data_IF_106841606077
#
_entry.id   IF_106841606077
#
_cell.length_a   1.000
_cell.length_b   1.000
_cell.length_c   1.000
_cell.angle_alpha   90.00
_cell.angle_beta   90.00
_cell.angle_gamma   90.00
#
_symmetry.space_group_name_H-M   'P 1'
#
loop_
_entity.id
_entity.type
_entity.pdbx_description
1 polymer ?
#
# COMPACT_ATOMS: atom_id res chain seq x y z
N UNK A 1 10.49 -19.83 1.16
CA UNK A 1 11.03 -20.92 1.76
C UNK A 1 10.51 -21.42 3.12
N UNK A 2 10.02 -20.65 3.95
CA UNK A 2 9.67 -20.82 5.35
C UNK A 2 8.54 -21.98 5.39
N UNK A 3 7.94 -22.20 4.41
CA UNK A 3 7.21 -23.18 4.16
C UNK A 3 7.88 -24.91 3.82
N UNK A 4 8.69 -24.39 3.50
CA UNK A 4 9.34 -25.77 2.78
C UNK A 4 10.52 -25.80 3.64
N UNK A 5 11.48 -24.93 4.07
CA UNK A 5 12.98 -25.08 4.79
C UNK A 5 12.30 -25.30 6.01
N UNK A 6 12.98 -26.33 7.21
CA UNK A 6 13.37 -26.74 7.95
C UNK A 6 14.32 -26.04 9.31
N UNK A 7 13.87 -25.07 10.34
CA UNK A 7 15.03 -24.74 10.92
C UNK A 7 15.81 -26.09 12.13
N UNK A 8 16.74 -26.16 12.28
CA UNK A 8 17.26 -26.80 13.16
C UNK A 8 17.34 -26.15 14.50
N UNK A 9 16.80 -26.59 15.37
CA UNK A 9 16.41 -25.58 16.89
C UNK A 9 18.12 -26.02 17.57
N UNK A 10 18.65 -24.48 18.39
CA UNK A 10 19.95 -23.65 18.55
C UNK A 10 20.92 -24.37 17.41
N UNK A 11 20.32 -24.00 15.90
CA UNK A 11 21.41 -23.75 14.66
C UNK A 11 21.12 -22.66 13.68
N UNK A 12 20.24 -22.06 14.70
CA UNK A 12 19.63 -20.64 13.30
C UNK A 12 20.53 -19.82 13.17
N UNK A 13 21.60 -19.24 13.91
CA UNK A 13 22.55 -18.94 13.17
C UNK A 13 23.67 -19.06 12.06
N UNK A 14 23.57 -20.44 12.29
CA UNK A 14 24.63 -21.10 11.10
C UNK A 14 24.29 -20.71 9.88
N UNK A 15 25.02 -20.83 9.18
CA UNK A 15 25.22 -20.67 7.34
C UNK A 15 23.98 -22.28 6.70
N UNK A 16 23.46 -21.86 5.99
CA UNK A 16 22.42 -22.76 5.33
C UNK A 16 22.20 -23.23 4.02
N UNK A 17 23.11 -24.09 3.13
CA UNK A 17 23.30 -24.50 2.20
C UNK A 17 21.70 -25.66 1.68
N UNK A 18 21.31 -24.95 0.60
CA UNK A 18 19.99 -26.00 0.24
C UNK A 18 20.32 -26.33 -1.27
N UNK A 19 20.16 -27.74 -1.17
CA UNK A 19 20.15 -28.40 -2.50
C UNK A 19 18.57 -28.69 -3.29
N UNK A 20 18.43 -28.15 -4.67
CA UNK A 20 16.93 -28.11 -5.47
C UNK A 20 17.09 -28.96 -6.14
N UNK A 21 16.68 -30.16 -5.98
CA UNK A 21 16.14 -31.49 -7.53
C UNK A 21 15.09 -31.09 -7.50
N UNK A 22 14.94 -30.78 -8.89
CA UNK A 22 13.57 -30.86 -10.36
C UNK A 22 13.78 -32.75 -10.69
N UNK A 23 12.06 -32.23 -10.60
CA UNK A 23 12.12 -34.09 -11.50
C UNK A 23 11.94 -33.82 -12.74
N UNK A 24 12.25 -35.12 -13.83
CA UNK A 24 12.42 -34.98 -15.22
C UNK A 24 11.71 -33.84 -15.96
N UNK A 25 10.50 -33.96 -15.45
CA UNK A 25 9.65 -33.12 -15.83
C UNK A 25 9.57 -31.69 -16.19
N UNK A 26 10.09 -31.39 -14.60
CA UNK A 26 10.36 -29.83 -14.79
C UNK A 26 11.68 -29.15 -14.73
N UNK A 27 12.43 -30.09 -15.10
CA UNK A 27 14.21 -29.51 -15.03
C UNK A 27 14.37 -28.80 -16.08
N UNK A 28 13.28 -28.00 -17.06
CA UNK A 28 13.54 -27.11 -18.14
C UNK A 28 13.12 -25.75 -16.94
N UNK A 29 12.34 -25.90 -16.47
CA UNK A 29 12.16 -24.72 -15.34
C UNK A 29 13.47 -23.64 -15.02
N UNK A 30 13.61 -22.68 -14.48
CA UNK A 30 14.70 -21.08 -14.23
C UNK A 30 14.05 -21.04 -12.78
N UNK A 31 15.24 -20.94 -12.23
CA UNK A 31 15.73 -20.50 -10.96
C UNK A 31 15.34 -19.18 -10.75
N UNK A 32 14.77 -18.65 -9.92
CA UNK A 32 14.77 -17.26 -9.75
C UNK A 32 14.49 -16.90 -8.26
N UNK A 33 15.67 -15.94 -7.45
CA UNK A 33 15.95 -15.77 -5.90
C UNK A 33 16.88 -14.63 -6.02
N UNK A 34 16.45 -13.76 -4.73
CA UNK A 34 17.79 -12.87 -4.24
C UNK A 34 18.87 -13.87 -3.62
N UNK A 35 19.03 -15.01 -3.10
CA UNK A 35 19.86 -15.41 -2.81
C UNK A 35 21.04 -16.03 -3.35
N UNK A 36 22.24 -16.05 -2.76
CA UNK A 36 23.67 -16.81 -3.58
C UNK A 36 23.14 -18.00 -3.94
N UNK A 37 23.39 -17.59 -5.31
CA UNK A 37 22.62 -19.47 -5.96
C UNK A 37 23.35 -19.45 -6.94
N UNK A 38 24.14 -21.23 -7.01
CA UNK A 38 24.75 -21.90 -8.32
C UNK A 38 23.68 -23.10 -9.29
N UNK A 39 23.79 -22.67 -10.32
CA UNK A 39 22.97 -23.98 -11.50
C UNK A 39 24.31 -24.92 -11.69
N UNK A 40 24.26 -26.31 -11.07
CA UNK A 40 24.92 -27.22 -11.11
C UNK A 40 24.87 -28.26 -12.14
N UNK A 41 23.80 -28.19 -12.72
CA UNK A 41 23.64 -28.94 -13.84
C UNK A 41 21.89 -28.77 -13.99
N UNK A 42 21.25 -28.83 -15.21
CA UNK A 42 19.61 -28.92 -15.93
C UNK A 42 19.05 -29.47 -14.44
N UNK A 43 18.40 -28.63 -13.94
CA UNK A 43 17.09 -28.75 -12.93
C UNK A 43 17.77 -29.35 -11.50
N UNK A 44 19.16 -29.05 -11.33
CA UNK A 44 19.75 -28.92 -9.94
C UNK A 44 20.47 -27.50 -9.83
N UNK A 45 19.95 -27.10 -8.47
CA UNK A 45 20.46 -25.87 -8.10
C UNK A 45 20.92 -26.06 -6.37
N UNK A 46 21.82 -25.08 -6.21
CA UNK A 46 22.59 -25.08 -4.70
C UNK A 46 21.66 -23.70 -4.44
N UNK A 47 21.49 -22.96 -3.22
CA UNK A 47 21.42 -21.47 -2.88
C UNK A 47 21.92 -21.72 -1.57
N UNK A 48 22.09 -20.64 -0.98
CA UNK A 48 23.06 -20.36 0.33
C UNK A 48 22.74 -19.03 1.19
N UNK A 49 21.90 -19.31 2.63
CA UNK A 49 22.06 -18.18 3.19
C UNK A 49 23.05 -18.30 4.46
N UNK A 50 23.26 -17.32 5.08
CA UNK A 50 24.47 -17.01 6.19
C UNK A 50 23.52 -17.70 7.77
N UNK A 51 22.19 -17.63 7.54
CA UNK A 51 21.53 -17.97 9.03
C UNK A 51 20.45 -18.67 8.31
N UNK A 52 19.41 -19.34 8.95
CA UNK A 52 18.34 -19.60 8.60
C UNK A 52 17.12 -18.30 8.36
N UNK A 53 17.20 -17.22 9.60
CA UNK A 53 16.35 -16.30 8.98
C UNK A 53 16.62 -15.61 7.79
N UNK A 54 17.83 -15.47 7.22
CA UNK A 54 17.96 -15.41 5.82
C UNK A 54 17.63 -16.12 4.90
N UNK A 55 17.67 -17.38 5.25
CA UNK A 55 16.88 -18.74 4.44
C UNK A 55 15.38 -18.03 4.19
N UNK A 56 14.99 -17.92 5.34
CA UNK A 56 13.08 -17.97 5.19
C UNK A 56 12.80 -17.10 4.49
N UNK A 57 13.73 -15.26 5.07
CA UNK A 57 13.40 -14.28 4.14
C UNK A 57 13.77 -13.92 2.67
N UNK A 58 14.08 -14.65 2.17
CA UNK A 58 14.49 -14.79 0.64
C UNK A 58 13.94 -15.56 -0.19
N UNK A 59 12.68 -15.59 -0.85
CA UNK A 59 11.79 -16.21 -2.08
C UNK A 59 12.83 -17.11 -2.95
N UNK A 60 12.12 -17.91 -3.66
CA UNK A 60 12.87 -18.33 -4.65
C UNK A 60 11.72 -18.97 -5.79
N UNK A 61 11.45 -18.86 -7.23
CA UNK A 61 10.97 -19.07 -7.91
C UNK A 61 11.47 -19.88 -8.71
N UNK A 62 10.69 -21.28 -9.25
CA UNK A 62 10.88 -21.94 -10.29
C UNK A 62 9.72 -22.27 -10.71
N UNK A 63 10.17 -22.20 -12.15
CA UNK A 63 8.66 -21.61 -13.29
C UNK A 63 9.41 -21.64 -14.55
N UNK A 64 8.69 -21.83 -15.53
CA UNK A 64 9.04 -21.34 -16.83
C UNK A 64 8.59 -19.75 -17.27
N UNK A 65 9.83 -18.64 -17.59
CA UNK A 65 9.94 -17.05 -17.34
C UNK A 65 10.45 -16.51 -18.09
N UNK A 66 9.50 -15.43 -18.29
CA UNK A 66 10.26 -14.49 -19.62
C UNK A 66 11.42 -14.04 -17.96
N UNK A 67 12.87 -13.19 -18.83
CA UNK A 67 13.30 -12.81 -17.87
C UNK A 67 14.09 -11.62 -18.87
N UNK A 68 14.36 -10.33 -17.93
CA UNK A 68 15.41 -9.55 -18.53
C UNK A 68 16.27 -8.68 -17.62
N UNK A 69 17.39 -8.40 -17.50
CA UNK A 69 18.49 -7.98 -16.65
C UNK A 69 18.73 -6.07 -17.27
N UNK A 70 18.88 -5.27 -16.00
CA UNK A 70 19.06 -3.95 -16.33
C UNK A 70 20.10 -3.69 -15.19
N UNK A 71 20.78 -2.19 -15.37
CA UNK A 71 21.61 -2.01 -14.10
C UNK A 71 21.27 -0.49 -13.40
N UNK A 72 20.97 -0.36 -12.72
CA UNK A 72 20.55 0.98 -11.77
C UNK A 72 21.67 1.67 -10.56
N UNK A 73 21.85 2.35 -11.37
CA UNK A 73 23.16 3.18 -10.48
C UNK A 73 24.07 2.19 -10.22
N UNK A 74 25.40 1.38 -10.93
CA UNK A 74 26.13 0.67 -10.97
C UNK A 74 25.56 -1.17 -10.34
N UNK A 75 23.98 -1.27 -9.96
CA UNK A 75 23.73 -2.34 -9.12
C UNK A 75 23.14 -3.31 -10.42
N UNK A 76 23.42 -4.33 -10.41
CA UNK A 76 22.87 -5.12 -11.59
C UNK A 76 21.69 -5.86 -10.84
N UNK A 77 20.40 -5.51 -11.73
CA UNK A 77 19.08 -5.92 -11.24
C UNK A 77 18.49 -6.98 -12.58
N UNK A 78 17.53 -7.66 -11.68
CA UNK A 78 16.69 -9.12 -12.59
C UNK A 78 15.42 -8.63 -12.82
N UNK A 79 14.54 -8.79 -13.52
CA UNK A 79 12.90 -9.10 -13.43
C UNK A 79 12.45 -10.19 -13.96
N UNK A 80 12.06 -10.92 -13.46
CA UNK A 80 11.33 -11.96 -13.71
C UNK A 80 9.76 -12.27 -13.70
N UNK A 81 9.28 -12.69 -15.16
CA UNK A 81 7.86 -13.24 -14.77
C UNK A 81 7.19 -14.17 -15.03
N UNK A 82 6.46 -14.78 -14.16
CA UNK A 82 6.21 -16.36 -14.20
C UNK A 82 4.35 -15.99 -14.70
N UNK A 83 4.25 -17.57 -15.44
CA UNK A 83 2.64 -17.44 -15.71
C UNK A 83 1.95 -16.70 -17.43
N UNK A 84 1.35 -17.00 -17.44
CA UNK A 84 0.71 -16.16 -19.25
C UNK A 84 0.79 -15.01 -19.12
N UNK A 85 1.53 -14.54 -20.00
CA UNK A 85 1.54 -12.91 -20.18
C UNK A 85 1.62 -12.78 -21.69
N UNK A 86 1.71 -11.37 -22.26
CA UNK A 86 2.20 -10.65 -23.31
C UNK A 86 2.70 -9.31 -23.07
N UNK A 87 3.63 -9.52 -21.97
CA UNK A 87 3.92 -8.24 -21.63
C UNK A 87 4.98 -7.07 -22.58
N UNK A 88 5.21 -6.22 -22.55
CA UNK A 88 6.11 -5.59 -23.16
C UNK A 88 7.56 -5.24 -22.60
N UNK A 89 8.32 -6.05 -22.73
CA UNK A 89 9.41 -6.54 -21.73
C UNK A 89 10.82 -4.98 -21.64
N UNK A 90 10.58 -4.71 -23.14
CA UNK A 90 11.38 -3.26 -23.25
C UNK A 90 11.13 -1.94 -22.80
N UNK A 91 9.85 -2.11 -22.75
CA UNK A 91 8.51 -0.69 -21.92
C UNK A 91 8.92 -0.82 -20.32
N UNK A 92 8.66 -2.46 -19.84
CA UNK A 92 8.91 -2.52 -18.40
C UNK A 92 10.32 -2.51 -18.18
N UNK A 93 11.18 -2.96 -18.28
CA UNK A 93 12.63 -2.65 -18.30
C UNK A 93 13.29 -1.58 -17.83
N UNK A 94 12.82 -0.50 -18.86
CA UNK A 94 13.23 1.17 -18.96
C UNK A 94 12.25 1.58 -18.03
N UNK A 95 11.09 1.56 -17.20
CA UNK A 95 10.51 1.98 -16.93
C UNK A 95 10.71 1.84 -14.94
N UNK A 96 11.29 0.11 -14.90
CA UNK A 96 11.41 0.32 -13.87
C UNK A 96 13.33 0.19 -12.92
N UNK A 97 13.73 0.44 -14.36
CA UNK A 97 15.62 1.06 -14.56
C UNK A 97 15.10 2.49 -13.99
N UNK A 98 14.33 3.24 -14.23
CA UNK A 98 13.52 4.97 -13.97
C UNK A 98 13.85 5.20 -12.42
N UNK A 99 12.63 3.97 -12.15
CA UNK A 99 11.89 4.30 -10.51
C UNK A 99 13.25 3.52 -9.78
N UNK A 100 13.81 2.60 -10.02
CA UNK A 100 15.38 2.10 -9.01
C UNK A 100 16.27 3.17 -8.95
N UNK A 101 16.60 3.31 -10.20
CA UNK A 101 17.58 4.47 -10.15
C UNK A 101 17.21 5.97 -9.34
N UNK A 102 16.17 6.42 -9.36
CA UNK A 102 15.57 7.26 -8.55
C UNK A 102 15.61 6.93 -6.91
N UNK A 103 15.11 5.79 -6.70
CA UNK A 103 15.14 5.66 -4.73
C UNK A 103 16.70 5.48 -4.82
N UNK A 104 17.51 4.62 -5.56
CA UNK A 104 18.77 4.55 -5.44
C UNK A 104 19.60 5.85 -4.58
N UNK A 105 19.12 6.65 -5.70
CA UNK A 105 19.88 8.43 -5.88
C UNK A 105 19.09 9.10 -4.57
N UNK A 106 17.57 9.15 -3.97
CA UNK A 106 17.05 9.54 -2.81
C UNK A 106 17.83 8.77 -2.00
N UNK A 107 18.55 7.88 -1.55
CA UNK A 107 19.41 7.53 -0.34
C UNK A 107 20.55 7.71 -0.74
N UNK A 108 21.37 7.88 -1.67
CA UNK A 108 22.84 7.91 -2.14
C UNK A 108 23.16 6.37 -2.11
N UNK A 109 22.28 5.25 -1.72
CA UNK A 109 23.48 3.85 -1.97
C UNK A 109 22.08 3.05 -1.43
N UNK A 110 22.54 1.72 -2.33
CA UNK A 110 21.64 0.41 -1.75
C UNK A 110 22.36 -0.35 -0.58
N UNK A 111 20.97 -1.15 0.27
CA UNK A 111 21.65 -1.74 0.96
C UNK A 111 21.81 -3.16 0.44
N UNK A 112 22.01 -3.52 -0.72
CA UNK A 112 22.19 -4.64 -1.64
C UNK A 112 23.37 -4.35 -2.27
N UNK A 113 23.61 -5.57 -3.23
CA UNK A 113 24.54 -5.43 -4.27
C UNK A 113 23.78 -6.33 -5.57
N UNK A 114 22.46 -6.88 -5.56
CA UNK A 114 21.86 -6.77 -6.32
C UNK A 114 20.32 -7.19 -6.17
N UNK A 115 19.47 -6.84 -7.11
CA UNK A 115 18.22 -7.08 -6.76
C UNK A 115 17.48 -8.11 -7.90
N UNK A 116 16.59 -8.77 -7.24
CA UNK A 116 15.39 -10.02 -8.41
C UNK A 116 13.96 -9.32 -7.70
N UNK A 117 13.48 -8.75 -8.83
CA UNK A 117 11.92 -8.97 -8.86
C UNK A 117 11.47 -10.37 -9.67
N UNK A 118 10.28 -10.71 -8.82
CA UNK A 118 9.70 -12.16 -9.26
C UNK A 118 8.49 -11.91 -9.17
N UNK A 119 7.80 -11.77 -10.49
CA UNK A 119 6.45 -11.40 -10.39
C UNK A 119 5.48 -12.74 -11.02
N UNK A 120 4.70 -13.31 -10.63
CA UNK A 120 3.58 -14.57 -10.88
C UNK A 120 2.40 -13.38 -11.53
N UNK A 121 2.27 -13.81 -13.18
CA UNK A 121 1.29 -12.80 -13.31
C UNK A 121 -0.31 -14.31 -13.56
N UNK A 122 -1.20 -13.44 -13.06
CA UNK A 122 -2.24 -13.92 -12.82
C UNK A 122 -3.85 -13.15 -13.34
N UNK A 123 -4.84 -13.93 -13.02
CA UNK A 123 -6.34 -13.39 -13.35
C UNK A 123 -6.72 -11.76 -12.81
N UNK A 124 -6.23 -11.95 -11.65
CA UNK A 124 -7.25 -11.25 -11.03
C UNK A 124 -6.41 -10.72 -9.30
N UNK A 125 -5.29 -11.46 -9.10
CA UNK A 125 -4.86 -11.73 -7.95
C UNK A 125 -3.80 -10.06 -7.28
N UNK A 126 -3.52 -9.31 -6.44
CA UNK A 126 -2.61 -8.40 -6.26
C UNK A 126 -2.10 -8.32 -5.05
N UNK A 127 -0.50 -7.81 -4.85
CA UNK A 127 0.12 -7.86 -3.82
C UNK A 127 1.69 -7.82 -3.92
N UNK A 128 2.61 -7.75 -3.08
CA UNK A 128 3.72 -7.99 -2.83
C UNK A 128 3.95 -8.72 -1.50
N UNK A 129 5.65 -9.20 -1.25
CA UNK A 129 5.95 -8.76 -0.67
C UNK A 129 7.88 -8.68 -0.66
N UNK A 130 8.20 -8.00 0.62
CA UNK A 130 9.56 -6.98 0.36
C UNK A 130 10.60 -8.60 1.32
N UNK A 131 11.55 -8.23 0.70
CA UNK A 131 13.29 -8.57 1.09
C UNK A 131 14.11 -8.41 0.97
N UNK A 132 15.19 -8.38 1.49
CA UNK A 132 16.64 -7.08 1.82
C UNK A 132 16.90 -6.96 0.32
N UNK A 133 16.87 -8.10 -0.64
CA UNK A 133 17.36 -8.17 -2.15
C UNK A 133 16.70 -8.30 -3.61
N UNK A 134 15.16 -8.69 -2.73
CA UNK A 134 14.01 -9.14 -3.94
C UNK A 134 13.19 -8.83 -3.70
N UNK A 135 12.22 -8.97 -4.18
CA UNK A 135 10.36 -9.45 -4.15
C UNK A 135 9.94 -10.30 -4.94
N UNK A 136 8.99 -10.53 -4.09
CA UNK A 136 7.64 -11.72 -4.99
C UNK A 136 6.49 -11.12 -4.89
N UNK A 137 5.76 -10.33 -6.25
CA UNK A 137 4.93 -9.73 -6.67
C UNK A 137 3.83 -11.15 -7.24
N UNK A 138 2.65 -10.27 -6.92
CA UNK A 138 1.59 -11.26 -7.85
C UNK A 138 0.55 -9.74 -8.51
N UNK A 139 0.38 -9.77 -9.76
CA UNK A 139 -0.83 -9.08 -10.44
C UNK A 139 -1.49 -9.47 -11.56
N UNK A 140 -2.51 -8.85 -11.66
CA UNK A 140 -3.29 -8.95 -12.98
C UNK A 140 -2.43 -9.61 -14.00
N UNK A 141 -2.43 -9.94 -15.06
CA UNK A 141 -2.00 -9.92 -16.29
C UNK A 141 -2.17 -9.00 -16.92
N UNK A 142 -3.27 -8.26 -17.12
CA UNK A 142 -3.83 -7.30 -17.84
C UNK A 142 -2.97 -5.75 -17.14
N UNK A 143 -2.31 -5.98 -16.17
CA UNK A 143 -2.02 -4.38 -15.35
C UNK A 143 -0.48 -4.30 -16.31
N UNK A 144 0.25 -5.75 -16.45
CA UNK A 144 1.44 -5.53 -17.09
C UNK A 144 1.48 -4.65 -18.59
N UNK A 145 2.68 -3.85 -19.08
CA UNK A 145 2.69 -2.99 -19.93
C UNK A 145 2.23 -3.68 -21.36
N UNK A 146 1.18 -3.42 -21.92
CA UNK A 146 0.60 -4.06 -23.39
C UNK A 146 2.00 -3.26 -24.79
N UNK A 147 2.14 -4.43 -25.76
CA UNK A 147 2.69 -3.87 -26.79
C UNK A 147 2.88 -2.72 -27.40
N UNK A 148 1.23 -1.66 -27.05
CA UNK A 148 0.75 -0.22 -27.39
C UNK A 148 0.60 0.13 -26.36
N UNK A 149 1.07 0.14 -24.86
CA UNK A 149 1.10 0.81 -23.82
C UNK A 149 1.33 2.47 -24.30
N UNK A 150 1.06 3.36 -24.02
CA UNK A 150 0.97 5.00 -23.90
C UNK A 150 2.46 5.08 -23.49
N UNK A 151 2.86 6.26 -24.12
CA UNK A 151 4.02 7.34 -23.56
C UNK A 151 3.64 7.33 -21.68
N UNK A 152 2.24 8.24 -21.58
CA UNK A 152 2.01 7.88 -20.19
C UNK A 152 0.86 6.51 -20.09
N UNK A 153 1.33 5.96 -18.66
CA UNK A 153 0.99 4.82 -18.62
C UNK A 153 -0.51 4.60 -18.43
N UNK A 154 -0.89 3.05 -18.71
CA UNK A 154 -2.48 3.28 -18.47
C UNK A 154 -2.35 3.13 -16.75
N UNK A 155 -3.78 3.24 -16.62
CA UNK A 155 -4.05 3.25 -15.08
C UNK A 155 -3.90 2.31 -13.92
N UNK A 156 -3.74 0.82 -14.85
CA UNK A 156 -3.50 -0.56 -14.23
C UNK A 156 -1.93 -0.65 -14.18
N UNK A 157 -1.10 0.00 -15.33
CA UNK A 157 -0.03 -0.30 -15.64
C UNK A 157 0.55 0.63 -14.60
N UNK A 158 0.35 1.91 -13.93
CA UNK A 158 0.81 2.69 -13.14
C UNK A 158 0.15 1.84 -11.85
N UNK A 159 -0.45 1.48 -11.20
CA UNK A 159 -0.80 0.78 -10.24
C UNK A 159 0.34 -0.53 -10.28
N UNK A 160 0.79 -1.58 -10.96
CA UNK A 160 1.71 -2.28 -10.87
C UNK A 160 3.24 -1.75 -10.91
N UNK A 161 2.85 -0.55 -11.46
CA UNK A 161 4.91 -0.08 -11.05
C UNK A 161 4.90 1.05 -9.87
N UNK A 162 3.59 1.22 -9.26
CA UNK A 162 3.33 1.68 -8.05
C UNK A 162 3.94 0.70 -6.79
N UNK A 163 3.22 -0.56 -7.17
CA UNK A 163 4.32 -1.52 -6.73
C UNK A 163 5.09 -1.88 -6.21
N UNK A 164 5.59 -2.21 -7.67
CA UNK A 164 7.16 -2.51 -7.98
C UNK A 164 7.96 -1.39 -6.73
N UNK A 165 7.83 -0.13 -6.97
CA UNK A 165 7.79 1.14 -6.31
C UNK A 165 7.86 0.51 -4.62
N UNK A 166 6.63 0.63 -4.40
CA UNK A 166 6.63 0.09 -2.86
C UNK A 166 7.60 -1.08 -2.31
N UNK A 167 7.55 -2.36 -2.77
CA UNK A 167 8.15 -3.37 -2.59
C UNK A 167 9.77 -2.89 -2.83
N UNK A 168 10.57 -2.28 -4.01
CA UNK A 168 12.01 -1.52 -3.74
C UNK A 168 11.80 -0.89 -2.74
N UNK A 169 11.29 -0.06 -2.38
CA UNK A 169 11.72 1.03 -1.24
C UNK A 169 11.52 0.28 0.00
N UNK A 170 10.74 -0.79 0.71
CA UNK A 170 11.26 -1.95 1.42
C UNK A 170 12.67 -2.22 1.90
N UNK A 171 13.13 -2.11 0.95
CA UNK A 171 15.12 -2.68 0.89
C UNK A 171 15.55 -1.51 2.04
N UNK A 172 15.45 -0.69 1.91
CA UNK A 172 15.62 0.50 2.71
C UNK A 172 14.80 0.28 4.26
N UNK A 173 13.67 0.71 3.94
CA UNK A 173 12.36 1.01 5.13
C UNK A 173 11.60 -0.18 5.44
N UNK A 174 11.90 -1.09 6.03
CA UNK A 174 11.35 -2.25 6.75
C UNK A 174 13.12 -3.10 6.57
N UNK A 175 13.72 -3.17 5.64
CA UNK A 175 14.71 -4.59 5.50
C UNK A 175 15.85 -4.22 6.37
N UNK A 176 16.06 -2.69 6.43
CA UNK A 176 17.53 -1.82 6.63
C UNK A 176 16.96 -1.08 7.95
N UNK A 177 16.34 -0.25 7.59
CA UNK A 177 16.15 0.37 9.05
C UNK A 177 14.46 -0.11 9.10
N UNK A 178 14.79 -0.35 10.38
CA UNK A 178 13.91 -1.22 11.34
C UNK A 178 13.09 -0.73 12.41
N UNK A 179 11.81 -1.27 12.93
CA UNK A 179 11.41 -0.96 14.37
C UNK A 179 12.55 -2.03 15.20
N UNK A 180 13.02 -1.21 16.03
CA UNK A 180 13.90 -1.64 17.29
C UNK A 180 13.56 -3.14 17.69
N UNK A 181 12.10 -2.77 18.27
CA UNK A 181 11.80 -4.25 18.66
C UNK A 181 12.18 -5.38 17.33
N UNK A 182 12.28 -5.59 16.24
CA UNK A 182 12.22 -5.91 15.02
C UNK A 182 13.59 -6.60 14.77
N UNK A 183 14.75 -6.11 15.33
CA UNK A 183 15.90 -6.45 15.15
C UNK A 183 16.46 -7.81 16.10
N UNK A 184 15.82 -8.29 16.76
CA UNK A 184 16.05 -9.71 17.55
C UNK A 184 14.57 -10.39 17.74
N UNK A 185 13.70 -10.43 16.87
CA UNK A 185 12.53 -11.03 16.74
C UNK A 185 12.72 -12.60 17.16
N UNK A 186 11.58 -12.70 17.93
CA UNK A 186 11.02 -14.40 18.22
C UNK A 186 10.47 -14.92 16.86
N UNK A 187 11.29 -15.10 16.14
CA UNK A 187 9.76 -16.34 14.91
C UNK A 187 8.97 -17.23 15.12
N UNK A 188 8.76 -17.43 16.41
CA UNK A 188 7.65 -17.98 16.92
C UNK A 188 6.78 -17.42 17.52
N UNK A 189 6.41 -15.92 17.66
CA UNK A 189 5.73 -15.10 17.98
C UNK A 189 5.49 -14.21 16.71
N UNK A 190 4.09 -13.39 17.40
CA UNK A 190 3.78 -12.25 16.44
C UNK A 190 4.64 -11.54 16.75
N UNK A 191 5.10 -10.30 16.15
CA UNK A 191 6.12 -8.79 16.40
C UNK A 191 4.77 -7.49 16.55
N UNK A 192 4.62 -7.06 17.51
CA UNK A 192 3.80 -6.16 17.56
C UNK A 192 4.41 -4.81 17.59
N UNK A 193 3.90 -3.49 16.66
CA UNK A 193 4.74 -2.50 16.52
C UNK A 193 3.81 -1.48 16.64
N UNK A 194 3.47 -0.19 16.81
CA UNK A 194 2.75 1.17 16.78
C UNK A 194 3.41 1.43 15.48
N UNK A 195 4.56 1.25 14.76
CA UNK A 195 5.49 2.11 13.62
C UNK A 195 5.16 1.75 12.01
N UNK A 196 4.24 0.74 12.08
CA UNK A 196 3.53 0.50 10.41
C UNK A 196 3.12 1.54 9.61
N UNK A 197 2.81 2.80 10.50
CA UNK A 197 2.18 3.65 9.82
C UNK A 197 3.64 4.63 9.30
N UNK A 198 4.67 4.15 9.98
CA UNK A 198 6.49 5.06 8.91
C UNK A 198 6.47 3.60 7.79
N UNK A 199 6.35 2.84 8.65
CA UNK A 199 7.29 1.29 7.47
C UNK A 199 6.35 1.40 6.35
N UNK A 200 4.91 1.37 6.43
CA UNK A 200 4.30 1.24 5.05
C UNK A 200 3.97 2.70 4.62
N UNK A 201 3.49 3.24 5.84
CA UNK A 201 2.34 4.68 5.39
C UNK A 201 3.71 5.46 4.70
N UNK A 202 4.86 5.77 4.75
CA UNK A 202 5.99 6.41 4.04
C UNK A 202 6.36 5.82 2.91
N UNK A 203 5.96 4.66 2.95
CA UNK A 203 6.52 3.74 1.91
C UNK A 203 5.72 3.72 0.67
N UNK A 204 3.90 3.80 0.89
CA UNK A 204 3.24 4.11 0.25
C UNK A 204 2.86 5.99 0.08
N UNK A 205 3.51 6.48 0.79
CA UNK A 205 3.86 7.72 -0.09
C UNK A 205 4.95 8.41 -1.19
N UNK A 206 5.90 7.67 -0.56
CA UNK A 206 6.86 7.34 -2.01
C UNK A 206 6.40 6.73 -3.13
N UNK A 207 5.93 5.51 -3.06
CA UNK A 207 5.70 4.76 -4.21
C UNK A 207 5.29 5.39 -5.33
N UNK A 208 4.25 6.17 -5.17
CA UNK A 208 3.25 6.82 -6.12
C UNK A 208 4.39 8.55 -6.43
N UNK A 209 4.69 8.98 -5.40
CA UNK A 209 5.97 10.16 -5.95
C UNK A 209 6.87 9.64 -6.50
N UNK A 210 7.70 8.59 -6.16
CA UNK A 210 8.87 7.88 -6.99
C UNK A 210 8.44 7.74 -8.84
N UNK A 211 7.11 7.35 -8.82
CA UNK A 211 6.55 7.11 -9.71
C UNK A 211 6.44 8.88 -10.75
N UNK A 212 6.66 9.75 -10.02
CA UNK A 212 6.23 11.09 -10.94
C UNK A 212 7.57 11.35 -10.68
N UNK A 213 9.20 11.44 -9.71
CA UNK A 213 10.24 12.14 -10.11
C UNK A 213 10.89 11.54 -10.79
N UNK A 214 10.80 10.01 -11.19
CA UNK A 214 11.46 9.53 -11.96
C UNK A 214 10.94 9.91 -13.86
N UNK A 215 9.79 10.78 -13.46
CA UNK A 215 9.28 11.14 -14.73
C UNK A 215 8.87 9.67 -15.65
N UNK A 216 8.46 8.55 -15.12
CA UNK A 216 7.53 7.54 -15.51
C UNK A 216 6.03 7.78 -15.64
N UNK A 217 5.21 8.74 -14.42
CA UNK A 217 4.40 9.46 -14.76
C UNK A 217 4.19 10.81 -14.81
N UNK A 218 2.84 11.68 -15.36
CA UNK A 218 2.77 12.96 -15.43
C UNK A 218 2.40 13.62 -14.06
N UNK A 219 2.60 15.00 -13.45
CA UNK A 219 2.21 15.50 -12.33
C UNK A 219 0.21 15.36 -12.39
N UNK A 220 -0.05 15.36 -13.77
CA UNK A 220 -1.49 15.26 -13.66
C UNK A 220 -1.93 13.77 -13.02
N UNK A 221 -1.23 12.96 -13.69
CA UNK A 221 -1.55 11.45 -13.14
C UNK A 221 -1.05 11.04 -11.00
N UNK A 222 -0.25 11.94 -10.83
CA UNK A 222 0.54 12.16 -9.83
C UNK A 222 -0.70 12.39 -8.87
N UNK A 223 -1.13 13.85 -9.25
CA UNK A 223 -2.66 14.26 -8.49
C UNK A 223 -4.01 13.77 -8.70
N UNK A 224 -4.30 12.96 -9.27
CA UNK A 224 -4.85 11.98 -9.38
C UNK A 224 -5.01 10.61 -8.51
N UNK A 225 -3.34 9.55 -8.83
CA UNK A 225 -3.09 9.24 -7.13
C UNK A 225 -3.55 9.37 -5.95
N UNK A 226 -2.97 10.60 -5.43
CA UNK A 226 -3.31 11.48 -4.38
C UNK A 226 -4.60 12.23 -3.86
N UNK A 227 -5.19 12.01 -5.00
CA UNK A 227 -6.71 12.49 -5.11
C UNK A 227 -7.32 10.87 -4.27
N UNK A 228 -7.15 9.73 -5.11
CA UNK A 228 -7.86 8.62 -4.84
C UNK A 228 -7.38 8.19 -3.41
N UNK A 229 -5.79 8.72 -2.73
CA UNK A 229 -5.41 8.41 -1.44
C UNK A 229 -6.53 8.84 -0.33
N UNK A 230 -6.64 10.07 -0.49
CA UNK A 230 -7.54 11.54 0.15
C UNK A 230 -8.79 10.98 0.13
N UNK A 231 -9.67 10.53 -0.66
CA UNK A 231 -10.87 9.71 -1.25
C UNK A 231 -11.40 8.79 -0.25
N UNK A 232 -9.81 7.76 -0.38
CA UNK A 232 -10.58 7.02 0.03
C UNK A 232 -9.85 6.90 1.59
N UNK A 233 -9.40 7.68 2.33
CA UNK A 233 -9.44 8.19 3.68
C UNK A 233 -10.49 8.92 4.19
N UNK A 234 -10.84 9.73 3.68
CA UNK A 234 -12.37 10.56 3.76
C UNK A 234 -13.62 9.72 3.41
N UNK A 235 -13.90 8.61 3.27
CA UNK A 235 -14.95 7.77 3.15
C UNK A 235 -14.94 6.59 3.56
N UNK A 236 -13.82 6.26 4.59
CA UNK A 236 -13.49 5.64 5.43
C UNK A 236 -14.37 5.77 6.64
N UNK A 237 -15.13 5.62 7.41
CA UNK A 237 -15.68 5.63 8.48
C UNK A 237 -14.98 5.43 9.91
N UNK A 238 -14.44 4.63 9.72
CA UNK A 238 -13.47 4.00 10.84
C UNK A 238 -12.45 4.97 11.22
N UNK A 239 -11.68 5.59 10.64
CA UNK A 239 -11.10 6.45 11.00
C UNK A 239 -11.22 7.76 12.12
N UNK A 240 -12.53 7.53 12.51
CA UNK A 240 -12.86 8.57 13.47
C UNK A 240 -12.72 7.91 14.93
N UNK A 241 -12.43 6.30 14.48
CA UNK A 241 -12.50 5.44 15.67
C UNK A 241 -11.10 5.29 16.13
N UNK A 242 -10.60 4.73 15.67
CA UNK A 242 -8.99 4.04 15.66
C UNK A 242 -8.11 5.31 15.20
N UNK A 243 -6.69 5.57 15.99
CA UNK A 243 -6.02 5.95 15.19
C UNK A 243 -4.93 5.21 14.72
N UNK A 244 -4.15 6.12 13.88
CA UNK A 244 -2.95 5.19 13.00
C UNK A 244 -1.83 4.75 13.44
N UNK A 245 -1.60 4.89 14.48
CA UNK A 245 -0.85 4.10 15.54
C UNK A 245 -1.30 3.28 16.30
N UNK A 246 -2.87 2.73 17.07
CA UNK A 246 -3.04 1.58 16.81
C UNK A 246 -3.40 0.87 15.92
N UNK A 247 -3.73 1.18 15.02
CA UNK A 247 -3.87 0.60 13.97
C UNK A 247 -3.07 -0.46 13.41
N UNK A 248 -1.55 0.33 13.57
CA UNK A 248 -0.22 -0.42 13.42
C UNK A 248 0.31 -1.42 13.94
N UNK A 249 -0.32 -1.32 15.65
CA UNK A 249 -0.43 -2.46 16.89
C UNK A 249 -1.54 -3.19 16.33
N UNK A 250 -2.63 -2.91 15.79
CA UNK A 250 -3.44 -4.13 15.69
C UNK A 250 -3.18 -4.58 14.82
N UNK A 251 -2.59 -4.23 13.90
CA UNK A 251 -2.65 -5.20 12.20
C UNK A 251 -2.70 -6.53 12.21
N UNK A 252 -1.98 -7.37 13.31
CA UNK A 252 -2.30 -8.71 13.43
C UNK A 252 -3.67 -9.53 13.70
N UNK A 253 -4.43 -8.61 14.20
CA UNK A 253 -5.96 -9.12 14.36
C UNK A 253 -6.93 -8.38 14.14
N UNK A 254 -6.60 -7.07 13.55
CA UNK A 254 -7.60 -6.48 12.80
C UNK A 254 -7.46 -6.49 11.38
N UNK A 255 -6.33 -5.19 10.76
CA UNK A 255 -5.93 -4.84 9.79
C UNK A 255 -6.19 -6.46 8.38
N UNK A 256 -4.91 -7.75 9.30
CA UNK A 256 -5.06 -9.24 8.36
C UNK A 256 -6.28 -10.09 8.18
N UNK A 257 -7.08 -9.59 9.56
CA UNK A 257 -8.16 -10.59 9.95
C UNK A 257 -9.53 -9.58 9.79
N UNK A 258 -9.92 -9.13 8.31
CA UNK A 258 -10.94 -7.89 8.47
C UNK A 258 -12.08 -8.79 8.43
N UNK A 259 -13.64 -8.58 8.50
CA UNK A 259 -14.50 -8.48 8.84
C UNK A 259 -15.52 -7.60 8.31
N UNK A 260 -16.92 -8.13 8.17
CA UNK A 260 -17.55 -6.96 7.43
C UNK A 260 -18.04 -5.83 7.95
N UNK A 261 -17.47 -5.12 9.51
CA UNK A 261 -17.20 -4.45 10.23
C UNK A 261 -16.04 -3.48 9.98
N UNK A 262 -15.06 -3.85 9.32
CA UNK A 262 -13.54 -3.82 8.95
C UNK A 262 -13.33 -2.25 8.84
N UNK A 263 -14.44 -1.73 8.01
CA UNK A 263 -14.43 -0.19 7.57
C UNK A 263 -14.96 0.46 8.52
N UNK A 264 -15.88 0.51 9.53
CA UNK A 264 -16.48 0.81 10.31
C UNK A 264 -15.69 1.45 11.31
N UNK A 265 -14.66 0.16 11.91
CA UNK A 265 -14.23 -0.17 12.90
C UNK A 265 -12.75 0.68 13.08
N UNK A 266 -12.02 0.48 12.23
CA UNK A 266 -11.15 0.74 11.22
C UNK A 266 -10.51 1.75 10.79
N UNK A 267 -9.17 2.24 10.69
CA UNK A 267 -8.09 3.01 9.59
C UNK A 267 -7.44 2.34 8.93
N UNK A 268 -6.43 2.24 7.76
CA UNK A 268 -5.52 1.83 7.29
C UNK A 268 -4.11 2.58 7.51
N UNK A 269 -3.57 1.66 7.81
CA UNK A 269 -1.73 2.39 8.75
C UNK A 269 -1.11 2.61 7.30
N UNK A 270 -1.45 2.21 6.04
CA UNK A 270 -0.76 2.04 4.78
C UNK A 270 -1.41 3.79 4.29
N UNK A 271 -2.93 3.60 4.26
CA UNK A 271 -3.72 5.01 3.38
C UNK A 271 -3.58 5.91 4.55
N UNK A 272 -3.77 5.92 5.84
CA UNK A 272 -3.82 7.03 6.50
C UNK A 272 -2.08 7.11 7.20
N UNK A 273 -1.36 6.46 7.01
CA UNK A 273 0.05 6.94 7.13
C UNK A 273 1.06 7.44 5.86
N UNK A 274 0.26 6.95 4.62
CA UNK A 274 0.94 8.08 3.58
C UNK A 274 0.27 9.42 3.77
N UNK A 275 -0.51 9.58 4.16
CA UNK A 275 -1.47 10.68 4.11
C UNK A 275 -0.45 11.70 5.65
N UNK A 276 -0.08 10.97 6.48
CA UNK A 276 0.52 11.62 7.64
C UNK A 276 1.98 11.56 7.29
N UNK A 277 2.60 10.98 6.29
CA UNK A 277 4.15 11.06 5.64
C UNK A 277 3.97 12.71 4.66
N UNK A 278 2.97 12.99 3.95
CA UNK A 278 2.54 14.11 3.52
C UNK A 278 2.17 15.26 4.08
N UNK A 279 1.76 15.20 5.51
CA UNK A 279 1.32 16.05 6.61
C UNK A 279 2.74 16.38 7.13
N UNK A 280 3.93 15.34 7.35
CA UNK A 280 4.81 15.48 7.57
C UNK A 280 5.96 16.42 6.58
N UNK A 281 6.31 15.75 5.23
CA UNK A 281 6.86 16.42 4.16
C UNK A 281 6.30 17.93 4.20
N UNK A 282 5.17 18.26 3.94
CA UNK A 282 4.87 19.51 3.90
C UNK A 282 5.17 20.35 4.76
N UNK A 283 4.96 20.16 5.90
CA UNK A 283 5.25 20.86 7.74
C UNK A 283 6.41 20.84 7.64
N UNK A 284 7.64 20.06 7.44
CA UNK A 284 9.45 20.08 6.91
C UNK A 284 9.53 20.88 6.25
N UNK A 285 8.99 21.11 5.25
CA UNK A 285 8.64 22.13 3.79
C UNK A 285 9.11 23.52 4.66
N UNK A 286 7.12 23.92 5.07
CA UNK A 286 7.47 25.05 5.59
C UNK A 286 8.61 25.67 6.49
N UNK A 287 9.38 24.65 6.71
CA UNK A 287 10.14 25.22 7.59
C UNK A 287 12.06 25.01 6.97
N UNK A 288 11.95 24.36 5.59
CA UNK A 288 13.18 24.64 4.98
C UNK A 288 13.88 23.60 5.52
N UNK A 289 12.85 21.97 5.52
CA UNK A 289 13.82 20.61 5.49
C UNK A 289 12.52 20.04 4.85
N UNK A 290 12.46 18.48 4.49
CA UNK A 290 11.99 17.72 3.93
C UNK A 290 12.05 16.01 4.53
N UNK A 291 10.79 15.56 4.24
CA UNK A 291 10.68 13.84 4.42
C UNK A 291 12.06 13.35 3.87
N UNK A 292 12.64 13.91 2.72
CA UNK A 292 13.45 13.37 2.07
C UNK A 292 14.99 13.36 2.81
N UNK A 293 15.02 14.41 3.92
CA UNK A 293 15.83 14.84 4.25
C UNK A 293 15.92 14.09 6.20
N UNK A 294 14.62 13.75 6.51
CA UNK A 294 14.39 12.94 7.68
C UNK A 294 15.34 11.19 6.89
N UNK A 295 14.50 10.42 5.60
CA UNK A 295 14.75 9.81 4.75
C UNK A 295 16.43 9.02 5.23
N UNK A 296 16.98 9.79 4.85
CA UNK A 296 18.48 10.34 4.80
C UNK A 296 18.79 10.11 6.19
N UNK A 297 18.52 10.47 7.05
CA UNK A 297 18.75 10.95 8.72
C UNK A 297 18.60 9.26 8.81
N UNK A 298 17.57 8.99 8.94
CA UNK A 298 16.96 7.48 9.48
C UNK A 298 18.25 6.56 8.34
N UNK A 299 18.33 6.50 7.76
CA UNK A 299 19.48 5.64 6.94
C UNK A 299 20.96 5.89 7.62
N UNK A 300 21.19 6.49 7.36
CA UNK A 300 22.50 7.11 8.26
C UNK A 300 22.29 6.63 9.71
N UNK A 301 21.35 6.83 10.27
CA UNK A 301 21.22 6.02 11.79
C UNK A 301 21.52 4.35 11.47
N UNK A 302 20.58 4.03 10.59
CA UNK A 302 20.48 2.34 10.47
C UNK A 302 21.84 1.94 10.19
N UNK A 303 23.02 2.88 9.16
CA UNK A 303 24.06 2.07 9.27
C UNK A 303 25.49 2.50 10.15
N UNK A 304 24.59 3.02 11.40
CA UNK A 304 25.10 2.89 12.67
C UNK A 304 24.49 2.30 13.54
N UNK A 305 23.96 1.48 13.45
CA UNK A 305 23.07 0.09 13.70
C UNK A 305 22.16 0.95 14.71
N UNK A 306 21.47 2.25 14.82
CA UNK A 306 20.63 2.50 15.58
C UNK A 306 18.98 2.65 14.54
N UNK A 307 18.45 1.91 15.06
CA UNK A 307 17.12 1.49 14.57
C UNK A 307 15.88 2.39 14.86
N UNK A 308 14.93 2.11 14.79
CA UNK A 308 13.34 3.32 14.91
C UNK A 308 12.51 2.97 16.27
N UNK A 309 12.53 3.69 17.16
CA UNK A 309 11.62 3.42 18.22
C UNK A 309 10.78 5.12 17.82
N UNK A 310 9.30 4.76 18.72
CA UNK A 310 7.86 5.47 18.99
C UNK A 310 8.68 6.88 18.84
N UNK A 311 9.72 7.44 19.20
CA UNK A 311 10.16 8.49 19.63
C UNK A 311 10.98 9.62 18.58
N UNK A 312 11.49 8.23 17.51
CA UNK A 312 12.73 8.77 16.47
C UNK A 312 12.24 9.76 15.52
N UNK A 313 11.09 9.51 14.91
CA UNK A 313 10.25 10.93 14.14
C UNK A 313 10.49 12.08 14.17
N UNK A 314 10.07 12.44 16.01
CA UNK A 314 10.08 13.55 16.75
C UNK A 314 11.60 13.89 16.58
N UNK A 315 12.11 12.88 17.06
CA UNK A 315 13.80 13.45 17.48
C UNK A 315 14.34 14.13 16.24
N UNK A 316 14.19 13.28 15.12
CA UNK A 316 14.73 13.91 13.69
C UNK A 316 14.04 15.01 13.24
N UNK A 317 12.39 15.29 13.60
CA UNK A 317 12.14 16.43 12.71
C UNK A 317 12.28 17.47 13.96
N UNK A 318 13.03 17.57 15.35
CA UNK A 318 13.23 18.59 15.69
C UNK A 318 14.89 18.94 15.42
N UNK A 319 15.34 17.66 15.10
CA UNK A 319 16.45 18.21 14.73
C UNK A 319 17.11 19.04 13.36
N UNK A 320 16.06 18.59 12.49
CA UNK A 320 16.11 18.89 11.23
C UNK A 320 15.36 20.49 11.42
N UNK A 321 14.88 21.03 12.06
CA UNK A 321 13.77 22.30 12.04
C UNK A 321 14.01 23.08 12.90
N UNK A 322 14.82 22.55 14.05
CA UNK A 322 14.65 23.46 15.41
C UNK A 322 13.63 23.53 16.31
N UNK A 323 12.41 22.83 15.71
CA UNK A 323 11.04 23.56 16.26
C UNK A 323 10.62 21.75 17.39
N UNK A 324 10.02 22.55 17.96
CA UNK A 324 9.33 20.66 18.75
C UNK A 324 7.90 20.28 17.99
N UNK A 325 8.02 18.94 17.56
CA UNK A 325 7.28 18.75 16.48
C UNK A 325 6.32 17.62 17.22
N UNK A 326 6.58 17.42 18.87
CA UNK A 326 5.72 16.55 19.68
C UNK A 326 4.07 16.19 19.70
N UNK A 327 4.02 17.77 19.71
CA UNK A 327 2.10 17.44 19.54
C UNK A 327 1.73 17.60 18.42
N UNK A 328 2.50 18.14 17.57
CA UNK A 328 1.72 17.75 16.25
C UNK A 328 1.66 16.32 15.37
N UNK A 329 2.87 15.57 15.51
CA UNK A 329 3.28 14.38 15.31
C UNK A 329 1.95 13.82 16.16
N UNK A 330 2.12 13.88 17.87
CA UNK A 330 1.20 13.21 18.49
C UNK A 330 -0.32 13.08 17.96
N UNK A 331 -0.47 14.53 17.61
CA UNK A 331 -1.98 14.73 16.71
C UNK A 331 -1.87 13.71 15.71
N UNK A 332 -1.46 13.97 14.37
CA UNK A 332 -1.37 13.01 13.25
C UNK A 332 -1.45 11.65 13.72
N UNK A 333 -1.06 11.13 14.43
CA UNK A 333 -0.56 9.48 14.75
C UNK A 333 -1.57 8.95 16.06
N UNK A 334 -1.44 9.75 17.11
CA UNK A 334 -2.60 8.70 18.11
C UNK A 334 -3.80 9.66 18.72
N UNK A 335 -4.17 10.72 17.79
CA UNK A 335 -5.86 11.14 17.50
C UNK A 335 -6.37 10.26 16.49
N UNK A 336 -8.22 10.63 16.52
CA UNK A 336 -9.03 10.36 15.41
C UNK A 336 -9.11 11.66 14.55
N UNK A 337 -8.90 12.70 14.95
CA UNK A 337 -8.99 14.08 14.33
C UNK A 337 -8.47 13.86 12.85
N UNK A 338 -9.47 14.84 11.68
CA UNK A 338 -9.19 15.10 10.70
C UNK A 338 -7.71 15.48 10.22
N UNK A 339 -7.28 14.91 9.31
CA UNK A 339 -5.39 15.46 9.32
C UNK A 339 -5.50 17.08 8.37
N UNK A 340 -4.47 18.10 8.42
CA UNK A 340 -4.40 19.14 8.52
C UNK A 340 -4.04 19.63 7.01
N UNK A 341 -4.72 18.92 5.82
CA UNK A 341 -4.57 18.63 4.65
C UNK A 341 -5.42 20.40 3.88
N UNK A 342 -6.45 20.57 4.64
CA UNK A 342 -7.02 21.97 4.15
C UNK A 342 -6.10 23.16 4.34
N UNK A 343 -5.10 22.92 5.30
CA UNK A 343 -4.41 23.98 5.91
C UNK A 343 -2.88 23.99 4.88
N UNK A 344 -2.40 22.57 4.53
CA UNK A 344 -0.88 22.61 4.01
C UNK A 344 -1.21 23.25 2.48
N UNK A 345 -1.72 22.08 1.90
CA UNK A 345 -2.07 22.26 0.77
C UNK A 345 -1.92 23.85 -0.41
N UNK A 346 -2.78 24.60 0.20
CA UNK A 346 -3.15 26.46 -0.67
C UNK A 346 -1.27 26.37 -0.05
N UNK A 347 -0.69 26.75 0.81
CA UNK A 347 0.64 26.82 1.27
C UNK A 347 1.66 26.30 -0.51
N UNK A 348 1.20 25.26 -0.88
CA UNK A 348 1.92 24.57 -2.07
C UNK A 348 1.38 25.42 -2.93
N UNK A 349 -0.03 25.92 -3.43
CA UNK A 349 -0.15 26.20 -4.49
C UNK A 349 -1.44 24.84 -5.06
N UNK A 350 -1.74 24.57 -4.18
CA UNK A 350 -2.87 22.85 -4.39
C UNK A 350 -4.22 24.00 -3.67
N UNK A 351 -5.62 23.74 -4.60
CA UNK A 351 -6.39 24.06 -3.53
C UNK A 351 -6.91 23.03 -3.50
N UNK A 352 -7.45 22.82 -2.35
CA UNK A 352 -8.39 21.89 -1.80
C UNK A 352 -9.84 22.40 -0.87
N UNK A 353 -10.87 21.43 -1.91
CA UNK A 353 -12.52 21.91 -1.61
C UNK A 353 -12.96 20.49 -1.27
N UNK A 354 -13.55 19.80 -0.59
CA UNK A 354 -15.00 18.79 -0.56
C UNK A 354 -15.94 19.30 -1.12
N UNK A 355 -16.01 18.03 -2.13
CA UNK A 355 -17.68 18.23 -2.62
C UNK A 355 -18.14 16.96 -1.92
N UNK A 356 -19.78 17.01 -1.74
CA UNK A 356 -20.32 15.43 -1.41
C UNK A 356 -21.64 15.53 -2.35
N UNK A 357 -20.36 14.93 -3.58
CA UNK A 357 -21.67 15.45 -5.14
C UNK A 357 -22.06 13.56 -5.52
N UNK A 358 -21.80 12.74 -4.42
CA UNK A 358 -21.64 10.60 -4.46
C UNK A 358 -22.76 10.90 -3.08
N UNK A 359 -23.99 10.42 -3.22
CA UNK A 359 -24.91 9.87 -2.49
C UNK A 359 -25.11 9.03 -2.30
N UNK A 360 -24.86 8.18 -1.46
CA UNK A 360 -24.37 6.65 -0.82
C UNK A 360 -25.76 6.28 0.25
N UNK A 361 -27.26 6.69 0.06
CA UNK A 361 -27.95 6.81 1.13
C UNK A 361 -27.97 6.31 2.27
N UNK A 362 -28.61 4.57 1.11
CA UNK A 362 -28.39 3.39 1.63
C UNK A 362 -26.86 3.09 2.91
N UNK A 363 -25.85 3.34 2.28
CA UNK A 363 -24.57 3.29 2.61
C UNK A 363 -24.24 1.73 2.90
N UNK A 364 -24.78 0.94 1.74
CA UNK A 364 -24.77 -0.65 1.59
C UNK A 364 -24.00 -0.88 0.70
N UNK A 365 -23.17 -2.22 1.04
CA UNK A 365 -22.32 -3.27 0.05
C UNK A 365 -22.77 -3.87 -0.04
N UNK A 366 -23.45 -4.48 -1.53
CA UNK A 366 -24.60 -5.56 -1.74
C UNK A 366 -23.82 -6.78 -2.28
N UNK A 367 -24.22 -8.10 -2.52
CA UNK A 367 -24.32 -8.86 -3.66
C UNK A 367 -25.32 -9.62 -3.71
N UNK A 368 -25.59 -9.97 -4.91
CA UNK A 368 -26.73 -10.52 -5.71
C UNK A 368 -26.62 -12.53 -4.97
N UNK A 369 -27.42 -12.62 -4.38
CA UNK A 369 -27.46 -13.72 -4.17
C UNK A 369 -28.90 -15.15 -4.66
N UNK A 370 -29.36 -15.77 -4.87
CA UNK A 370 -30.51 -16.69 -5.26
C UNK A 370 -31.56 -16.41 -4.28
N UNK A 371 -31.21 -16.19 -2.94
CA UNK A 371 -32.54 -15.86 -2.26
C UNK A 371 -32.84 -14.65 -2.13
N UNK A 372 -32.19 -13.42 -2.65
CA UNK A 372 -32.38 -12.08 -2.41
C UNK A 372 -30.85 -11.13 -2.79
N UNK A 373 -31.04 -9.97 -2.14
CA UNK A 373 -29.47 -9.06 -1.97
C UNK A 373 -29.07 -9.26 -0.52
N UNK A 374 -27.85 -9.82 -0.36
CA UNK A 374 -27.14 -9.90 0.43
C UNK A 374 -26.24 -8.69 0.75
N UNK A 375 -26.36 -8.16 2.23
CA UNK A 375 -25.75 -7.11 2.74
C UNK A 375 -24.38 -7.41 2.42
N UNK A 376 -23.25 -7.32 2.30
CA UNK A 376 -21.93 -7.96 2.37
C UNK A 376 -21.30 -6.85 3.99
N UNK A 377 -21.49 -5.69 3.90
CA UNK A 377 -21.15 -4.46 4.73
C UNK A 377 -22.30 -3.27 4.69
N UNK A 378 -22.40 -2.81 6.05
CA UNK A 378 -23.38 -1.73 6.42
C UNK A 378 -22.48 -0.57 6.75
N UNK A 379 -22.43 0.46 5.80
CA UNK A 379 -21.21 1.64 6.92
C UNK A 379 -22.27 2.20 7.66
N UNK A 380 -21.33 2.68 8.92
CA UNK A 380 -22.15 2.81 10.34
C UNK A 380 -22.99 4.16 10.41
N UNK A 381 -22.46 5.18 9.41
CA UNK A 381 -23.08 6.16 8.94
C UNK A 381 -24.47 6.26 7.66
N UNK A 382 -24.62 5.45 7.27
CA UNK A 382 -25.48 4.91 6.25
C UNK A 382 -26.42 4.81 7.00
N UNK A 383 -27.53 5.31 6.17
CA UNK A 383 -29.19 5.37 7.02
C UNK A 383 -29.67 3.83 6.84
N UNK A 384 -29.32 3.01 5.89
CA UNK A 384 -29.75 1.46 6.16
C UNK A 384 -28.96 0.96 7.71
N UNK A 385 -27.60 1.04 8.20
CA UNK A 385 -27.13 0.70 9.15
C UNK A 385 -28.26 1.57 10.61
N UNK A 386 -28.40 2.81 10.29
CA UNK A 386 -29.13 3.58 10.67
C UNK A 386 -30.62 2.94 11.41
N UNK A 387 -30.95 2.30 10.72
CA UNK A 387 -32.63 1.82 10.36
C UNK A 387 -32.50 0.58 11.19
N UNK A 388 -31.02 0.00 11.04
CA UNK A 388 -30.94 -1.37 11.69
C UNK A 388 -30.54 -2.68 10.93
N UNK A 389 -30.30 -2.58 9.54
CA UNK A 389 -30.00 -2.95 9.00
C UNK A 389 -28.26 -3.32 9.27
N UNK A 390 -28.05 -4.62 9.17
CA UNK A 390 -26.61 -5.26 9.28
C UNK A 390 -25.89 -6.36 8.22
N UNK A 391 -24.46 -6.22 8.32
CA UNK A 391 -24.13 -7.53 7.29
C UNK A 391 -24.69 -8.73 7.05
N UNK A 392 -25.05 -9.74 6.47
CA UNK A 392 -25.53 -11.00 6.09
C UNK A 392 -27.35 -10.79 6.47
N UNK A 393 -27.58 -9.01 6.49
CA UNK A 393 -29.25 -10.00 6.21
C UNK A 393 -29.18 -9.78 4.44
N UNK A 394 -30.68 -10.51 4.30
CA UNK A 394 -31.26 -10.49 2.69
C UNK A 394 -31.97 -10.08 2.42
N UNK A 395 -31.47 -9.00 1.81
CA UNK A 395 -32.93 -7.83 1.68
C UNK A 395 -33.90 -9.14 0.28
N UNK A 396 -34.84 -9.37 0.67
CA UNK A 396 -36.01 -9.44 -0.38
C UNK A 396 -37.17 -8.98 -0.53
N UNK A 397 -37.41 -7.73 -0.35
CA UNK A 397 -38.13 -6.74 -0.57
C UNK A 397 -37.99 -5.07 -0.53
N UNK A 398 -38.23 -4.40 -1.14
CA UNK A 398 -38.34 -3.26 -0.83
C UNK A 398 -39.32 -2.83 -1.37
N UNK A 399 -40.57 -1.23 -0.80
CA UNK A 399 -41.48 -0.99 -0.71
C UNK A 399 -42.44 -1.80 -1.24
N UNK A 400 -42.55 -2.94 -0.77
CA UNK A 400 -43.31 -4.36 -1.54
C UNK A 400 -42.72 -4.62 -2.73
N UNK A 401 -41.90 -4.12 -3.40
CA UNK A 401 -41.61 -5.02 -4.16
C UNK A 401 -40.45 -5.85 -4.48
N UNK A 402 -40.36 -7.57 -4.80
CA UNK A 402 -39.66 -8.19 -4.80
C UNK A 402 -38.14 -7.39 -4.79
N UNK A 403 -37.20 -7.60 -3.96
CA UNK A 403 -35.57 -6.93 -4.28
C UNK A 403 -34.59 -7.66 -5.54
N UNK A 404 -33.89 -7.17 -6.40
CA UNK A 404 -33.39 -7.47 -7.28
C UNK A 404 -31.69 -6.38 -6.86
N UNK A 405 -30.42 -7.28 -7.89
CA UNK A 405 -30.08 -5.90 -7.33
C UNK A 405 -29.98 -4.60 -8.16
N UNK A 406 -30.28 -4.48 -9.08
CA UNK A 406 -30.86 -2.83 -9.81
C UNK A 406 -31.60 -2.37 -9.30
N UNK A 407 -32.73 -3.21 -8.47
CA UNK A 407 -33.77 -2.27 -7.62
C UNK A 407 -33.32 -1.71 -6.35
N UNK A 408 -32.53 -2.60 -6.17
CA UNK A 408 -31.52 -2.22 -4.30
C UNK A 408 -30.88 -0.84 -4.76
N UNK A 409 -29.93 -1.26 -5.73
CA UNK A 409 -29.04 -0.13 -6.41
C UNK A 409 -29.72 1.14 -6.73
N UNK A 410 -30.72 1.03 -7.49
CA UNK A 410 -31.59 2.33 -7.58
C UNK A 410 -32.05 3.46 -6.59
N UNK A 411 -32.51 2.50 -5.46
CA UNK A 411 -32.84 3.02 -3.95
C UNK A 411 -31.89 3.54 -3.39
N UNK A 412 -30.44 2.78 -3.44
CA UNK A 412 -29.57 3.39 -2.63
C UNK A 412 -28.69 4.66 -2.91
N UNK A 413 -29.11 4.83 -4.65
CA UNK A 413 -28.91 6.04 -5.35
C UNK A 413 -29.73 7.60 -4.97
N UNK A 414 -31.48 7.17 -4.14
CA UNK A 414 -32.28 8.12 -4.27
C UNK A 414 -32.77 8.55 -2.53
N UNK A 415 -32.83 9.50 -2.48
CA UNK A 415 -33.38 10.21 -1.06
C UNK A 415 -34.71 9.28 -1.19
N UNK A 416 -35.30 9.50 0.34
CA UNK A 416 -36.72 8.75 0.59
C UNK A 416 -36.78 8.18 1.77
N UNK A 417 -38.21 7.46 1.58
CA UNK A 417 -38.46 6.74 3.42
C UNK A 417 -38.97 5.30 2.41
N UNK A 418 -37.96 4.50 2.66
CA UNK A 418 -38.38 3.14 1.88
C UNK A 418 -38.77 1.90 3.10
N UNK A 419 -39.51 1.35 2.65
CA UNK A 419 -39.68 0.01 3.37
C UNK A 419 -38.45 -1.07 3.10
N UNK A 420 -37.75 -1.64 3.92
CA UNK A 420 -37.06 -2.86 3.39
C UNK A 420 -37.59 -3.89 4.48
N UNK A 421 -38.02 -5.83 3.32
CA UNK A 421 -38.01 -6.18 4.22
C UNK A 421 -36.80 -7.12 4.09
N UNK A 422 -36.39 -8.07 5.08
CA UNK A 422 -34.80 -8.69 4.64
C UNK A 422 -35.01 -10.07 5.74
N UNK A 423 -34.41 -11.00 5.38
CA UNK A 423 -34.01 -12.19 6.30
C UNK A 423 -32.75 -11.76 7.17
N UNK A 424 -32.77 -11.58 8.36
CA UNK A 424 -31.85 -12.41 9.57
C UNK A 424 -31.60 -13.51 10.04
N UNK A 425 -30.51 -14.13 9.41
CA UNK A 425 -30.63 -15.67 9.92
C UNK A 425 -32.00 -16.30 9.13
N UNK A 426 -32.83 -16.70 9.75
CA UNK A 426 -34.10 -17.23 9.59
C UNK A 426 -35.65 -16.20 9.79
N UNK A 427 -35.10 -15.27 10.71
CA UNK A 427 -36.41 -14.25 10.63
C UNK A 427 -36.42 -13.41 9.83
N UNK A 428 -37.92 -13.10 9.68
CA UNK A 428 -38.42 -11.91 8.72
C UNK A 428 -38.15 -10.73 9.67
N UNK A 429 -37.37 -9.44 9.17
CA UNK A 429 -37.46 -8.19 9.72
C UNK A 429 -38.02 -7.49 8.80
N UNK A 430 -38.56 -6.39 9.30
CA UNK A 430 -38.82 -5.05 8.30
C UNK A 430 -37.83 -3.88 9.06
N UNK A 431 -37.44 -2.81 8.06
CA UNK A 431 -36.81 -1.38 8.54
C UNK A 431 -36.96 -0.92 7.59
N UNK A 432 -37.70 0.77 8.24
CA UNK A 432 -38.18 1.53 7.80
C UNK A 432 -36.78 2.48 7.32
N UNK A 433 -36.67 2.45 6.62
CA UNK A 433 -34.91 3.42 6.33
C UNK A 433 -35.37 4.68 5.90
N UNK A 434 -34.94 6.04 6.50
CA UNK A 434 -34.93 6.90 5.88
C UNK A 434 -33.80 7.66 5.52
N UNK A 435 -33.73 6.86 4.17
CA UNK A 435 -32.72 7.62 3.22
C UNK A 435 -32.29 9.52 2.75
N UNK A 436 -31.69 9.70 3.58
CA UNK A 436 -31.23 11.30 3.48
C UNK A 436 -29.78 11.40 3.62
N UNK A 437 -29.16 11.94 2.03
CA UNK A 437 -28.12 12.39 1.91
C UNK A 437 -26.59 11.84 2.95
N UNK A 438 -26.57 10.56 3.30
CA UNK A 438 -25.01 9.85 3.54
C UNK A 438 -23.96 10.32 2.32
N UNK A 439 -23.34 11.69 2.09
CA UNK A 439 -22.85 12.29 1.07
C UNK A 439 -21.37 11.19 1.30
N UNK A 440 -21.19 10.36 0.41
CA UNK A 440 -19.47 10.15 0.12
C UNK A 440 -18.68 11.65 -0.17
N UNK A 441 -17.70 11.91 0.35
CA UNK A 441 -16.92 12.93 0.79
C UNK A 441 -15.61 12.65 -0.47
N UNK A 442 -15.43 13.13 -1.22
CA UNK A 442 -14.81 13.36 -2.39
C UNK A 442 -13.92 15.02 -1.81
N UNK A 443 -12.37 14.65 -2.60
CA UNK A 443 -11.67 15.95 -2.29
C UNK A 443 -11.46 16.47 -3.78
N UNK A 444 -11.95 17.65 -4.01
CA UNK A 444 -11.16 18.49 -5.49
C UNK A 444 -10.22 19.25 -5.11
N UNK A 445 -8.82 18.72 -5.91
CA UNK A 445 -7.27 19.36 -6.23
C UNK A 445 -7.64 19.83 -7.44
N UNK A 446 -6.90 20.97 -7.24
CA UNK A 446 -6.68 21.85 -8.80
C UNK A 446 -5.13 22.08 -8.69
N UNK A 447 -4.13 22.55 -9.27
CA UNK A 447 -3.03 22.95 -9.46
C UNK A 447 -3.20 24.30 -9.47
N UNK A 448 -2.65 25.30 -8.69
CA UNK A 448 -3.34 27.07 -8.89
C UNK A 448 -2.24 27.66 -10.24
N UNK A 449 -3.10 28.40 -11.03
CA UNK A 449 -2.01 29.24 -12.25
C UNK A 449 -1.18 29.53 -11.44
N UNK A 450 0.28 29.57 -11.92
CA UNK A 450 1.92 30.60 -11.49
C UNK A 450 1.29 31.99 -11.30
N UNK A 451 0.47 32.21 -12.52
CA UNK A 451 -0.05 34.09 -12.40
C UNK A 451 -0.95 34.43 -11.31
N UNK A 452 -1.26 33.57 -10.32
CA UNK A 452 -2.00 34.54 -9.62
C UNK A 452 -1.44 34.02 -7.73
N UNK A 453 -0.25 33.55 -8.19
CA UNK A 453 0.30 33.24 -6.49
C UNK A 453 1.60 34.49 -6.23
N UNK A 454 0.80 34.78 -5.16
CA UNK A 454 1.80 36.29 -4.83
C UNK A 454 3.17 36.00 -3.93
N UNK A 455 3.56 34.68 -3.84
CA UNK A 455 4.63 34.00 -3.22
C UNK A 455 5.50 33.03 -3.51
N UNK A 456 6.66 33.76 -3.76
CA UNK A 456 7.65 33.10 -4.03
C UNK A 456 8.67 32.06 -3.56
N UNK A 457 7.36 31.00 -2.71
CA UNK A 457 8.31 29.86 -2.19
C UNK A 457 8.44 28.77 -2.89
N UNK A 458 7.72 28.67 -4.20
CA UNK A 458 8.12 27.39 -4.80
C UNK A 458 8.59 27.49 -5.57
N UNK A 459 9.83 28.38 -6.08
CA UNK A 459 11.26 28.70 -7.00
C UNK A 459 11.96 27.23 -6.50
N UNK A 460 11.76 26.66 -5.48
CA UNK A 460 12.58 25.16 -5.90
C UNK A 460 12.29 23.98 -6.22
N UNK A 461 12.67 23.72 -7.53
CA UNK A 461 12.24 22.64 -8.06
C UNK A 461 12.05 21.32 -7.62
N UNK A 462 11.60 21.17 -6.72
CA UNK A 462 11.42 19.98 -5.99
C UNK A 462 9.92 19.70 -5.50
N UNK A 463 9.30 20.58 -5.67
CA UNK A 463 8.05 21.35 -4.53
C UNK A 463 7.14 19.37 -4.66
N UNK A 464 6.98 18.93 -6.15
CA UNK A 464 6.38 17.32 -6.59
C UNK A 464 7.44 17.27 -7.42
#
# INVERSE_FOLDING_TARGET
>A
PACACLGLEGQEDKAVEVELFLPDELKHFQLATGMASKSLVKGRFTLKAKTYAELIDAPFELAEQTRFGFEANGIPHEFVVSGKHAMNAARMQQDIEKICATEISMFGSAPFSNYTFMTMATANSYGGLEHPNSTSLISPREDLPKANEPEEPSEDYQRFLGLCSHEYFHSWLVKFIRPENFVNYDLNKEGYTSLLWIFEGFTSYYDDLILLRSGVISQASYIKLLKTQIDRYLQNPGRFVQSVSESSFDAWVKFYRQDENSNNAGTSYYNKGCLVALCLDLGLRLRGSSLDALMHKLYENALKGIQVHERTIVELCNELTGDNWIEQINHLINTTDELPLDQLFPEFGLSYSLKNDKSLPLGLKLVEKPEGVLVQSARRDGAAAQAGLSAHDVIIAIDGLKATMTLVEKYAKQEGSYSILAFRRDELMSFDVKASGSELTEVELKVEDQADRKSTRLNSSHAF
#
